data_IF_011185690683
#
_entry.id   IF_011185690683
#
_cell.length_a   1.000
_cell.length_b   1.000
_cell.length_c   1.000
_cell.angle_alpha   90.00
_cell.angle_beta   90.00
_cell.angle_gamma   90.00
#
_symmetry.space_group_name_H-M   'P 1'
#
loop_
_entity.id
_entity.type
_entity.pdbx_description
1 polymer ?
#
# COMPACT_ATOMS: atom_id res chain seq x y z
N UNK A 1 -15.55 -12.17 34.85
CA UNK A 1 -14.71 -12.51 34.33
C UNK A 1 -13.95 -11.26 35.03
N UNK A 2 -12.59 -12.41 35.79
CA UNK A 2 -11.06 -11.63 36.40
C UNK A 2 -10.79 -10.83 35.24
N UNK A 3 -10.02 -9.84 35.65
CA UNK A 3 -9.46 -8.90 34.39
C UNK A 3 -8.00 -9.55 34.63
N UNK A 4 -7.42 -9.65 32.77
CA UNK A 4 -5.85 -10.37 32.64
C UNK A 4 -5.22 -9.71 33.27
N UNK A 5 -3.75 -9.96 33.36
CA UNK A 5 -2.70 -9.34 33.69
C UNK A 5 -2.23 -9.33 32.54
N UNK A 6 -1.89 -9.03 31.22
CA UNK A 6 -1.09 -8.70 29.89
C UNK A 6 -0.69 -7.39 30.90
N UNK A 7 0.85 -7.50 30.56
CA UNK A 7 1.85 -6.47 30.36
C UNK A 7 2.85 -6.45 29.12
N UNK A 8 2.46 -5.53 28.70
CA UNK A 8 3.30 -5.04 27.41
C UNK A 8 4.67 -4.50 27.55
N UNK A 9 5.62 -4.89 27.55
CA UNK A 9 6.62 -4.75 27.70
C UNK A 9 7.53 -3.90 26.97
N UNK A 10 6.93 -3.84 25.38
CA UNK A 10 7.77 -3.57 24.06
C UNK A 10 6.24 -3.64 23.20
N UNK A 11 6.58 -2.50 22.53
CA UNK A 11 6.05 -2.19 21.13
C UNK A 11 6.85 -2.23 20.22
N UNK A 12 6.79 -3.60 19.03
CA UNK A 12 7.08 -3.25 17.91
C UNK A 12 5.52 -3.09 16.77
N UNK A 13 5.45 -1.87 16.29
CA UNK A 13 4.60 -1.84 15.59
C UNK A 13 5.93 -1.23 13.96
N UNK A 14 4.51 -1.48 13.20
CA UNK A 14 4.71 -1.91 11.30
C UNK A 14 5.68 -0.40 11.29
N UNK A 15 6.39 -0.02 10.67
CA UNK A 15 6.73 1.30 10.31
C UNK A 15 5.70 2.05 9.40
N UNK A 16 5.34 3.05 9.98
CA UNK A 16 4.38 4.09 9.28
C UNK A 16 4.99 5.45 8.86
N UNK A 17 4.18 5.99 7.97
CA UNK A 17 4.96 6.74 7.17
C UNK A 17 3.80 8.09 7.25
N UNK A 18 3.88 9.41 6.93
CA UNK A 18 3.06 10.65 6.83
C UNK A 18 3.20 10.76 5.27
N UNK A 19 1.96 12.02 4.65
CA UNK A 19 1.53 12.63 3.65
C UNK A 19 3.18 12.81 3.37
N UNK A 20 3.71 13.41 4.02
CA UNK A 20 4.84 14.07 2.97
C UNK A 20 6.47 13.20 3.13
N UNK A 21 6.11 12.33 3.66
CA UNK A 21 7.58 11.55 3.66
C UNK A 21 6.91 10.14 2.30
N UNK A 22 5.59 9.49 2.15
CA UNK A 22 5.30 9.15 0.65
C UNK A 22 5.12 10.00 -0.02
N UNK A 23 4.92 11.23 -0.55
CA UNK A 23 5.17 12.10 -1.56
C UNK A 23 6.77 11.98 -1.42
N UNK A 24 7.89 12.33 -0.96
CA UNK A 24 9.18 11.83 -1.24
C UNK A 24 9.84 10.85 -1.38
N UNK A 25 9.30 9.59 -1.19
CA UNK A 25 9.39 8.14 -1.30
C UNK A 25 9.19 8.15 -3.11
N UNK A 26 7.33 8.42 -3.58
CA UNK A 26 7.31 8.17 -4.77
C UNK A 26 8.05 8.31 -5.70
N UNK A 27 8.66 9.91 -5.54
CA UNK A 27 9.80 10.72 -6.49
C UNK A 27 10.92 10.20 -6.21
N UNK A 28 10.86 9.04 -5.87
CA UNK A 28 12.88 8.39 -5.33
C UNK A 28 12.84 7.41 -5.89
N UNK A 29 14.00 6.98 -6.78
CA UNK A 29 14.19 5.82 -7.39
C UNK A 29 14.64 4.61 -6.14
N UNK A 30 15.19 5.19 -4.89
CA UNK A 30 15.66 4.26 -4.11
C UNK A 30 14.40 3.71 -2.81
N UNK A 31 13.18 4.42 -3.75
CA UNK A 31 11.92 4.09 -3.08
C UNK A 31 10.60 3.20 -3.72
N UNK A 32 10.27 2.62 -3.20
CA UNK A 32 9.25 1.87 -4.07
C UNK A 32 7.39 2.14 -3.05
N UNK A 33 6.49 2.53 -3.52
CA UNK A 33 5.06 3.35 -3.32
C UNK A 33 4.09 2.26 -3.81
N UNK A 34 3.59 1.72 -3.21
CA UNK A 34 2.55 0.54 -3.60
C UNK A 34 0.87 1.02 -3.47
N UNK A 35 -0.17 1.44 -4.36
CA UNK A 35 -1.04 1.60 -4.00
C UNK A 35 -2.15 -0.48 -4.29
N UNK A 36 -2.19 -0.08 -3.50
CA UNK A 36 -3.06 -1.45 -2.94
C UNK A 36 -4.56 -1.66 -3.21
N UNK A 37 -5.20 -0.64 -3.97
CA UNK A 37 -6.14 -0.21 -4.36
C UNK A 37 -6.44 -1.00 -5.76
N UNK A 38 -8.20 -1.15 -6.36
CA UNK A 38 -8.40 -1.62 -7.66
C UNK A 38 -7.68 -0.92 -8.39
N UNK A 39 -7.44 -1.63 -9.43
CA UNK A 39 -6.28 -1.21 -10.65
C UNK A 39 -7.09 0.12 -11.35
N UNK A 40 -8.83 -0.28 -11.48
CA UNK A 40 -9.19 1.00 -11.99
C UNK A 40 -9.57 2.71 -10.86
N UNK A 41 -9.33 2.14 -9.55
CA UNK A 41 -9.14 3.17 -9.04
C UNK A 41 -7.88 3.95 -9.26
N UNK A 42 -6.98 3.24 -8.99
CA UNK A 42 -5.71 3.69 -9.50
C UNK A 42 -5.78 4.93 -10.86
N UNK A 43 -5.76 3.59 -11.64
CA UNK A 43 -6.07 4.92 -12.77
C UNK A 43 -7.02 5.83 -13.11
N UNK A 44 -7.74 6.04 -12.53
CA UNK A 44 -8.83 7.35 -12.36
C UNK A 44 -10.33 7.15 -12.82
N UNK A 45 -10.53 5.75 -13.05
CA UNK A 45 -11.49 5.52 -14.66
C UNK A 45 -13.13 5.49 -13.19
N UNK A 46 -12.66 5.26 -12.12
CA UNK A 46 -13.74 4.97 -10.93
C UNK A 46 -13.08 5.64 -9.67
N UNK A 47 -13.87 6.15 -8.82
CA UNK A 47 -13.42 6.89 -7.49
C UNK A 47 -14.98 7.04 -7.14
N UNK A 48 -15.73 6.30 -5.78
CA UNK A 48 -16.79 6.22 -5.31
C UNK A 48 -16.77 6.45 -3.97
N UNK A 49 -15.57 7.18 -3.66
CA UNK A 49 -15.25 7.16 -2.09
C UNK A 49 -15.14 8.83 -1.82
N UNK A 50 -14.00 8.96 -2.87
CA UNK A 50 -13.17 10.00 -2.63
C UNK A 50 -12.98 11.24 -3.53
N UNK A 51 -12.61 12.49 -3.28
CA UNK A 51 -13.20 13.70 -3.73
C UNK A 51 -12.34 13.77 -5.41
N UNK A 52 -11.27 13.24 -5.14
CA UNK A 52 -10.23 12.98 -6.88
C UNK A 52 -9.85 11.71 -6.76
N UNK A 53 -10.30 11.51 -8.08
CA UNK A 53 -9.51 10.09 -9.03
C UNK A 53 -8.46 10.19 -9.24
N UNK A 54 -7.71 9.18 -9.44
CA UNK A 54 -6.54 9.10 -9.58
C UNK A 54 -5.28 7.99 -8.18
N UNK A 55 -4.03 8.37 -8.67
CA UNK A 55 -3.25 7.90 -7.66
C UNK A 55 -1.78 8.66 -7.37
N UNK A 56 -1.21 8.65 -6.24
CA UNK A 56 -0.20 9.09 -5.82
C UNK A 56 1.03 9.48 -7.10
N UNK A 57 1.21 10.43 -7.50
CA UNK A 57 2.29 10.62 -8.79
C UNK A 57 3.67 9.39 -8.27
N UNK A 58 3.94 8.71 -9.17
CA UNK A 58 5.40 7.91 -8.61
C UNK A 58 4.80 6.42 -8.25
N UNK A 59 3.66 6.24 -7.19
CA UNK A 59 3.27 5.11 -6.84
C UNK A 59 3.05 3.99 -8.14
N UNK A 60 3.19 2.99 -7.81
CA UNK A 60 3.03 1.94 -8.68
C UNK A 60 1.13 0.81 -8.07
N UNK A 61 0.84 0.36 -9.14
CA UNK A 61 -0.56 -0.42 -8.47
C UNK A 61 0.03 -1.49 -8.32
N UNK A 62 -0.75 -1.67 -7.41
CA UNK A 62 -0.24 -3.27 -6.57
C UNK A 62 -1.77 -3.78 -6.23
N UNK A 63 -2.68 -3.92 -6.97
CA UNK A 63 -4.03 -4.53 -6.35
C UNK A 63 -4.01 -5.36 -5.43
N UNK A 64 -4.56 -5.46 -4.10
CA UNK A 64 -4.44 -6.50 -3.11
C UNK A 64 -5.48 -7.70 -3.51
N UNK A 65 -6.43 -7.94 -3.79
CA UNK A 65 -6.79 -8.78 -4.54
C UNK A 65 -5.72 -10.17 -5.52
N UNK A 66 -5.03 -9.64 -6.00
CA UNK A 66 -3.88 -10.15 -6.79
C UNK A 66 -3.24 -11.11 -6.06
N UNK A 67 -2.97 -10.93 -5.06
CA UNK A 67 -2.36 -11.75 -3.47
C UNK A 67 -3.27 -13.20 -3.57
N UNK A 68 -4.37 -12.89 -3.99
CA UNK A 68 -5.60 -14.13 -3.37
C UNK A 68 -5.27 -14.85 -4.17
N UNK A 69 -6.05 -16.43 -3.75
CA UNK A 69 -6.39 -17.06 -4.70
C UNK A 69 -8.10 -17.43 -5.37
N UNK A 70 -8.51 -18.04 -5.92
CA UNK A 70 -9.61 -18.05 -6.25
C UNK A 70 -10.51 -18.14 -4.88
N UNK A 71 -10.13 -18.86 -3.95
CA UNK A 71 -10.77 -19.08 -2.84
C UNK A 71 -10.88 -18.42 -1.45
N UNK A 72 -10.01 -17.07 -2.28
CA UNK A 72 -10.08 -16.15 -1.17
C UNK A 72 -8.79 -16.36 -0.15
N UNK A 73 -7.50 -17.42 0.18
CA UNK A 73 -6.79 -17.28 0.62
C UNK A 73 -5.66 -16.79 -0.07
N UNK A 74 -4.36 -16.31 0.78
CA UNK A 74 -3.04 -15.59 0.04
C UNK A 74 -2.67 -17.38 -0.57
N UNK A 75 -1.88 -16.15 -2.12
CA UNK A 75 -1.37 -17.11 -2.73
C UNK A 75 0.05 -17.99 -2.09
N UNK A 76 0.48 -19.67 -3.04
CA UNK A 76 1.83 -19.76 -2.36
C UNK A 76 2.31 -18.55 -1.90
N UNK A 77 3.95 -18.55 -1.21
CA UNK A 77 4.84 -17.98 -0.83
C UNK A 77 5.79 -17.78 -1.79
N UNK A 78 5.64 -18.70 -2.84
CA UNK A 78 6.75 -18.59 -4.15
C UNK A 78 6.09 -17.69 -5.15
N UNK A 79 4.73 -17.52 -5.64
CA UNK A 79 3.83 -16.63 -6.44
C UNK A 79 3.83 -15.64 -5.76
N UNK A 80 3.66 -15.06 -4.40
CA UNK A 80 3.64 -14.10 -3.57
C UNK A 80 5.33 -13.22 -4.07
N UNK A 81 6.31 -14.07 -4.03
CA UNK A 81 7.19 -13.59 -4.31
C UNK A 81 7.72 -13.10 -5.35
N UNK A 82 7.68 -14.20 -6.51
CA UNK A 82 7.68 -13.60 -7.89
C UNK A 82 7.10 -12.45 -8.09
N UNK A 83 5.23 -12.19 -7.92
CA UNK A 83 4.66 -10.92 -7.70
C UNK A 83 5.49 -9.91 -7.41
N UNK A 84 5.64 -9.91 -6.51
CA UNK A 84 6.71 -8.79 -5.48
C UNK A 84 8.18 -8.35 -6.37
N UNK A 85 8.83 -9.13 -6.77
CA UNK A 85 9.68 -9.07 -7.22
C UNK A 85 9.61 -8.54 -8.55
N UNK A 86 8.39 -8.56 -9.64
CA UNK A 86 8.38 -8.33 -10.15
C UNK A 86 7.95 -6.92 -10.78
N UNK A 87 7.28 -6.67 -9.37
CA UNK A 87 6.91 -5.29 -8.96
C UNK A 87 7.86 -4.13 -8.55
N UNK A 88 9.07 -4.80 -8.30
CA UNK A 88 10.50 -4.33 -7.83
C UNK A 88 10.42 -4.19 -6.19
N UNK A 89 10.01 -5.27 -5.66
CA UNK A 89 10.14 -5.07 -4.18
C UNK A 89 11.48 -5.77 -3.51
N UNK A 90 12.44 -6.54 -4.30
CA UNK A 90 13.64 -6.66 -3.86
C UNK A 90 14.31 -6.29 -3.74
N UNK A 91 13.82 -4.85 -4.92
CA UNK A 91 15.17 -3.94 -4.99
C UNK A 91 15.04 -2.19 -4.14
N UNK A 92 14.68 -1.85 -2.89
CA UNK A 92 13.81 -0.94 -2.68
C UNK A 92 12.83 -1.64 -1.52
N UNK A 93 13.46 -0.13 -0.05
CA UNK A 93 12.32 0.03 0.52
C UNK A 93 11.11 -0.06 0.02
N UNK A 94 10.10 -0.89 0.82
CA UNK A 94 8.32 -0.62 -0.03
C UNK A 94 7.17 0.13 1.44
N UNK A 95 6.49 1.08 0.53
CA UNK A 95 5.47 1.73 1.26
C UNK A 95 4.18 1.58 0.77
N UNK A 96 2.91 0.85 1.72
CA UNK A 96 1.81 0.85 1.09
C UNK A 96 0.98 1.82 1.45
N UNK A 97 0.09 2.11 0.58
CA UNK A 97 -1.25 2.52 0.50
C UNK A 97 -2.38 2.06 0.20
N UNK A 98 -3.77 2.42 0.18
CA UNK A 98 -4.51 2.10 0.22
C UNK A 98 -6.24 2.88 -0.33
N UNK A 99 -7.43 2.62 0.10
CA UNK A 99 -7.91 3.99 0.15
C UNK A 99 -8.28 5.02 1.63
N UNK A 100 -7.91 4.21 2.97
CA UNK A 100 -8.33 4.29 4.00
C UNK A 100 -7.41 4.18 4.57
N UNK A 101 -6.71 3.12 4.53
CA UNK A 101 -5.36 2.53 5.29
C UNK A 101 -5.53 1.14 5.53
N UNK A 102 -6.60 0.78 5.70
CA UNK A 102 -7.22 -0.71 5.91
C UNK A 102 -6.89 -1.80 5.04
N UNK A 103 -7.07 -1.49 3.45
CA UNK A 103 -6.52 -2.65 2.65
C UNK A 103 -5.40 -2.67 2.33
N UNK A 104 -4.69 -1.82 2.94
CA UNK A 104 -2.71 -1.51 2.94
C UNK A 104 -2.64 -2.46 3.71
N UNK A 105 -2.91 -2.82 5.03
CA UNK A 105 -2.52 -3.74 6.06
C UNK A 105 -2.64 -5.48 5.37
N UNK A 106 -3.51 -5.28 4.41
CA UNK A 106 -3.67 -6.73 3.82
C UNK A 106 -2.89 -6.87 3.27
N UNK A 107 -2.10 -5.82 2.22
CA UNK A 107 -1.10 -5.94 1.25
C UNK A 107 0.44 -5.94 2.25
N UNK A 108 0.90 -5.49 3.40
CA UNK A 108 1.76 -5.27 3.86
C UNK A 108 1.57 -7.09 4.31
N UNK A 109 0.57 -7.81 4.95
CA UNK A 109 0.42 -8.84 4.90
C UNK A 109 1.20 -9.53 4.07
N UNK A 110 0.48 -9.83 3.08
CA UNK A 110 0.94 -10.41 1.95
C UNK A 110 2.54 -10.37 1.68
N UNK A 111 3.23 -9.08 1.72
CA UNK A 111 4.82 -8.72 1.51
C UNK A 111 5.22 -9.50 2.14
N UNK A 112 5.22 -9.64 3.47
CA UNK A 112 5.64 -10.20 5.10
C UNK A 112 5.50 -11.95 4.73
N UNK A 113 4.74 -12.78 4.17
CA UNK A 113 4.80 -13.58 3.75
C UNK A 113 5.64 -14.08 2.50
N UNK A 114 5.87 -13.13 1.45
CA UNK A 114 7.00 -13.35 0.58
C UNK A 114 8.17 -12.72 0.94
N UNK A 115 8.23 -12.05 2.19
CA UNK A 115 9.59 -11.99 3.18
C UNK A 115 10.11 -10.82 2.58
N UNK A 116 9.23 -9.67 2.18
CA UNK A 116 9.33 -8.25 2.63
C UNK A 116 8.73 -7.58 3.36
N UNK A 117 9.59 -6.59 3.76
CA UNK A 117 9.18 -5.43 4.80
C UNK A 117 8.96 -4.78 4.08
N UNK A 118 7.30 -3.75 4.64
CA UNK A 118 6.75 -2.85 4.22
C UNK A 118 6.43 -1.40 5.34
N UNK A 119 6.38 -0.43 4.57
CA UNK A 119 5.85 0.81 6.03
C UNK A 119 4.34 0.68 5.21
N UNK A 120 3.68 1.39 6.23
CA UNK A 120 1.98 2.02 6.15
C UNK A 120 1.73 3.56 6.12
N UNK A 121 1.24 4.22 4.93
CA UNK A 121 0.82 5.45 5.08
C UNK A 121 -0.52 4.86 5.40
N UNK A 122 -1.01 5.29 6.71
CA UNK A 122 -2.36 5.05 7.22
C UNK A 122 -3.32 6.23 6.60
N UNK A 123 -2.85 7.28 6.39
CA UNK A 123 -3.54 8.72 5.44
C UNK A 123 -4.28 7.75 4.19
N UNK A 124 -3.51 7.17 3.45
CA UNK A 124 -3.50 6.90 2.33
C UNK A 124 -4.47 7.87 1.20
N UNK A 125 -4.78 7.32 0.35
CA UNK A 125 -5.76 7.85 -0.36
C UNK A 125 -6.76 8.95 -0.13
N UNK A 126 -7.50 8.85 1.23
CA UNK A 126 -8.65 9.43 1.53
C UNK A 126 -8.01 10.88 2.13
N UNK A 127 -6.84 10.80 2.47
CA UNK A 127 -6.10 11.74 3.01
C UNK A 127 -5.42 13.28 1.89
N UNK A 128 -4.64 12.26 0.75
CA UNK A 128 -4.07 13.00 -0.05
C UNK A 128 -5.21 13.30 -1.17
N UNK A 129 -6.87 12.95 -1.45
CA UNK A 129 -6.85 13.33 -2.24
C UNK A 129 -7.78 14.49 -0.93
N UNK A 130 -8.20 14.42 -0.37
CA UNK A 130 -8.48 15.44 0.43
C UNK A 130 -7.76 17.01 0.42
N UNK A 131 -6.93 16.69 0.29
CA UNK A 131 -5.71 17.59 -0.03
C UNK A 131 -5.65 18.59 -1.06
N UNK A 132 -6.25 19.71 -1.51
CA UNK A 132 -6.45 20.26 -2.86
C UNK A 132 -4.67 20.78 -3.69
N UNK A 133 -3.95 20.99 -2.43
CA UNK A 133 -2.43 21.06 -3.07
C UNK A 133 -1.79 19.82 -3.33
N UNK A 134 -2.08 18.67 -2.84
CA UNK A 134 -1.48 17.46 -3.46
C UNK A 134 -1.81 17.00 -5.13
N UNK A 135 -0.43 16.84 -5.58
CA UNK A 135 -0.49 16.27 -6.77
C UNK A 135 -1.36 15.36 -7.42
N UNK A 136 -1.87 14.56 -8.55
CA UNK A 136 -2.94 13.46 -9.05
C UNK A 136 -2.46 13.24 -10.11
N UNK A 137 -1.93 11.98 -10.16
CA UNK A 137 -1.31 11.82 -11.40
C UNK A 137 -2.75 10.16 -11.90
N UNK A 138 -3.07 10.34 -13.20
CA UNK A 138 -4.30 9.24 -13.56
C UNK A 138 -3.49 8.58 -15.03
N UNK A 139 -3.91 7.01 -15.01
CA UNK A 139 -3.98 5.91 -16.29
C UNK A 139 -2.88 5.29 -15.68
N UNK A 140 -2.33 4.15 -16.67
CA UNK A 140 -2.16 3.47 -16.04
C UNK A 140 -0.40 3.12 -15.26
N UNK A 141 0.09 4.17 -15.74
CA UNK A 141 1.58 4.34 -15.53
C UNK A 141 2.07 5.47 -14.30
N UNK A 142 2.91 5.34 -13.37
CA UNK A 142 3.34 5.73 -12.02
C UNK A 142 3.52 7.46 -12.75
N UNK A 143 3.42 7.63 -13.57
CA UNK A 143 3.78 8.89 -14.19
C UNK A 143 4.08 10.50 -13.12
#
# INVERSE_FOLDING_TARGET
PAAGDITITSLHGLAAVDADAVAAQAQSPDNLVFDARAAARYRGDEEPLDPRAGHIPGAVSAPTAENLTADGTFKPVAELRERFDKLGAGAAPVTVYCGSGVTATHQIAALAIAGYDAALYPGSWSEWSSDPQRPVATGPNPA
#
